data_IF_572648616495
#
_entry.id   IF_572648616495
#
_cell.length_a   1.000
_cell.length_b   1.000
_cell.length_c   1.000
_cell.angle_alpha   90.00
_cell.angle_beta   90.00
_cell.angle_gamma   90.00
#
_symmetry.space_group_name_H-M   'P 1'
#
loop_
_entity.id
_entity.type
_entity.pdbx_description
1 polymer ?
#
# COMPACT_ATOMS: atom_id res chain seq x y z
N UNK A 1 -4.72 14.01 1.69
CA UNK A 1 -5.51 13.57 2.78
C UNK A 1 -6.43 12.49 1.78
N UNK A 2 -6.17 10.85 2.04
CA UNK A 2 -7.16 9.82 1.22
C UNK A 2 -7.93 9.67 2.16
N UNK A 3 -9.10 10.10 1.81
CA UNK A 3 -10.84 9.91 2.21
C UNK A 3 -10.92 8.17 2.15
N UNK A 4 -11.45 7.62 3.42
CA UNK A 4 -11.51 6.05 3.70
C UNK A 4 -13.07 5.85 2.89
N UNK A 5 -13.06 4.85 2.22
CA UNK A 5 -14.77 3.93 2.19
C UNK A 5 -15.73 4.37 0.92
N UNK A 6 -14.75 3.71 -0.11
CA UNK A 6 -15.70 3.45 -1.39
C UNK A 6 -15.64 2.13 -2.03
N UNK A 7 -14.03 1.25 -1.92
CA UNK A 7 -14.09 0.18 -2.29
C UNK A 7 -13.07 0.05 -3.52
N UNK A 8 -12.50 1.39 -3.50
CA UNK A 8 -12.03 2.27 -4.55
C UNK A 8 -10.06 1.41 -4.93
N UNK A 9 -10.10 0.78 -6.27
CA UNK A 9 -9.06 0.43 -6.45
C UNK A 9 -8.22 1.46 -7.33
N UNK A 10 -7.04 2.10 -6.35
CA UNK A 10 -6.02 3.14 -6.91
C UNK A 10 -5.10 2.17 -7.19
N UNK A 11 -4.39 3.14 -8.19
CA UNK A 11 -3.23 2.61 -9.22
C UNK A 11 -2.15 3.75 -9.12
N UNK A 12 -1.32 3.48 -8.64
CA UNK A 12 0.03 4.45 -8.24
C UNK A 12 1.06 4.29 -8.98
N UNK A 13 1.37 5.37 -10.06
CA UNK A 13 2.91 5.29 -10.16
C UNK A 13 3.71 5.55 -9.56
N UNK A 14 4.57 4.66 -8.40
CA UNK A 14 5.06 4.86 -7.30
C UNK A 14 6.48 4.90 -7.99
N UNK A 15 7.66 5.63 -7.06
CA UNK A 15 8.73 4.93 -7.75
C UNK A 15 9.60 4.79 -6.40
N UNK A 16 9.41 3.26 -5.64
CA UNK A 16 10.19 2.77 -4.54
C UNK A 16 11.99 3.10 -4.73
N UNK A 17 12.25 3.43 -5.40
CA UNK A 17 13.80 4.18 -5.31
C UNK A 17 13.74 5.87 -5.20
N UNK A 18 12.86 6.49 -5.44
CA UNK A 18 12.97 8.11 -5.13
C UNK A 18 12.18 8.43 -3.70
N UNK A 19 12.81 8.85 -2.89
CA UNK A 19 13.08 8.73 -1.56
C UNK A 19 12.48 10.59 -1.73
N UNK A 20 11.50 10.72 -2.87
CA UNK A 20 11.03 12.23 -2.97
C UNK A 20 9.15 11.80 -3.16
N UNK A 21 8.73 10.70 -2.65
CA UNK A 21 7.46 9.68 -2.83
C UNK A 21 6.82 9.09 -1.67
N UNK A 22 6.34 9.23 -1.01
CA UNK A 22 5.75 8.70 0.47
C UNK A 22 3.97 7.92 -0.50
N UNK A 23 4.08 6.99 -0.24
CA UNK A 23 3.06 5.94 0.17
C UNK A 23 2.08 6.38 1.53
N UNK A 24 1.40 7.41 1.64
CA UNK A 24 0.47 7.81 2.20
C UNK A 24 -0.63 6.84 2.70
N UNK A 25 -0.98 5.72 3.81
CA UNK A 25 -1.60 4.97 4.53
C UNK A 25 -2.17 5.58 5.32
N UNK A 26 -2.13 6.77 5.82
CA UNK A 26 -2.70 7.29 7.47
C UNK A 26 -4.01 7.52 7.88
N UNK A 27 -4.62 7.25 6.50
CA UNK A 27 -5.92 7.23 6.40
C UNK A 27 -6.57 5.80 6.65
N UNK A 28 -5.99 4.81 6.40
CA UNK A 28 -6.38 3.37 6.48
C UNK A 28 -5.98 3.16 7.77
N UNK A 29 -6.86 2.84 9.01
CA UNK A 29 -6.81 2.49 10.36
C UNK A 29 -6.60 1.23 10.45
N UNK A 30 -6.60 0.07 9.60
CA UNK A 30 -6.37 -0.90 9.28
C UNK A 30 -5.07 -1.53 9.36
N UNK A 31 -4.17 -0.77 8.94
CA UNK A 31 -2.98 -0.73 8.72
C UNK A 31 -2.21 -0.04 9.78
N UNK A 32 -1.62 -0.87 10.75
CA UNK A 32 -1.07 -0.38 12.26
C UNK A 32 0.35 0.28 11.94
N UNK A 33 1.10 -0.76 10.71
CA UNK A 33 2.62 0.10 10.69
C UNK A 33 3.14 -0.81 9.69
N UNK A 34 4.34 -0.93 9.42
CA UNK A 34 5.32 -1.34 8.47
C UNK A 34 5.31 -2.75 9.01
N UNK A 35 5.33 -3.71 9.92
CA UNK A 35 5.42 -5.14 10.18
C UNK A 35 3.79 -5.51 9.93
N UNK A 36 2.88 -4.92 10.37
CA UNK A 36 1.71 -5.52 9.80
C UNK A 36 1.29 -5.06 8.20
N UNK A 37 1.76 -4.37 7.85
CA UNK A 37 1.58 -4.28 6.46
C UNK A 37 2.53 -4.96 5.87
N UNK A 38 3.24 -5.34 5.97
CA UNK A 38 4.59 -6.56 5.15
C UNK A 38 3.43 -7.68 5.38
N UNK A 39 3.27 -8.00 6.59
CA UNK A 39 2.45 -9.71 6.95
C UNK A 39 1.12 -9.82 6.33
N UNK A 40 0.90 -9.06 6.83
CA UNK A 40 -0.94 -9.17 6.50
C UNK A 40 -1.52 -8.40 5.56
N UNK A 41 -1.30 -7.12 4.89
CA UNK A 41 -1.34 -6.23 3.90
C UNK A 41 -1.06 -5.89 2.72
N UNK A 42 0.08 -6.48 2.22
CA UNK A 42 0.81 -6.35 1.09
C UNK A 42 1.31 -7.88 0.35
N UNK A 43 0.64 -7.67 -1.08
CA UNK A 43 0.89 -9.57 -1.73
C UNK A 43 1.59 -8.81 -3.30
N UNK A 44 2.39 -9.96 -3.24
CA UNK A 44 3.06 -9.63 -5.08
C UNK A 44 2.02 -9.93 -5.96
N UNK A 45 2.18 -9.17 -7.35
CA UNK A 45 1.21 -9.70 -8.10
C UNK A 45 1.66 -9.30 -9.45
N UNK A 46 2.31 -10.40 -9.88
CA UNK A 46 3.03 -10.12 -11.22
C UNK A 46 4.31 -9.32 -10.74
N UNK A 47 4.12 -8.26 -11.73
CA UNK A 47 5.08 -7.01 -10.97
C UNK A 47 4.51 -6.27 -10.29
N UNK A 48 3.45 -6.11 -9.90
CA UNK A 48 2.86 -5.04 -8.87
C UNK A 48 2.83 -5.51 -7.62
N UNK A 49 2.90 -4.19 -6.46
CA UNK A 49 2.67 -4.16 -5.33
C UNK A 49 1.37 -4.36 -5.05
N UNK A 50 0.09 -5.40 -4.75
CA UNK A 50 -1.17 -5.09 -4.32
C UNK A 50 -1.16 -4.71 -2.64
N UNK A 51 -1.63 -3.46 -2.07
CA UNK A 51 -1.54 -3.28 -0.61
C UNK A 51 -3.26 -3.24 -0.39
N UNK A 52 -3.99 -4.03 0.45
CA UNK A 52 -5.61 -4.23 0.75
C UNK A 52 -5.54 -4.29 2.04
N UNK A 53 -6.35 -2.73 2.87
CA UNK A 53 -6.60 -2.18 4.02
C UNK A 53 -8.07 -3.09 4.54
N UNK A 54 -8.55 -4.22 4.02
CA UNK A 54 -9.77 -4.81 4.14
C UNK A 54 -9.65 -6.81 4.41
N UNK A 55 -9.81 -7.11 5.36
CA UNK A 55 -9.89 -8.85 5.58
C UNK A 55 -11.49 -8.88 4.45
N UNK A 56 -11.40 -10.08 4.01
CA UNK A 56 -12.79 -10.25 3.32
C UNK A 56 -13.46 -9.60 2.77
N UNK A 57 -12.63 -9.13 1.89
CA UNK A 57 -13.45 -8.70 0.66
C UNK A 57 -13.66 -7.12 0.25
N UNK A 58 -14.15 -6.27 1.46
CA UNK A 58 -14.37 -5.02 1.60
C UNK A 58 -13.70 -3.91 1.84
N UNK A 59 -11.93 -4.02 1.57
CA UNK A 59 -11.26 -3.01 1.87
C UNK A 59 -10.95 -2.49 0.73
N UNK A 60 -10.00 -1.06 0.83
CA UNK A 60 -9.86 -0.32 -0.39
C UNK A 60 -8.31 -1.03 -0.83
N UNK A 61 -8.60 -0.73 -2.48
CA UNK A 61 -6.63 -1.32 -2.73
C UNK A 61 -6.15 -0.49 -3.31
N UNK A 62 -4.84 -0.50 -3.01
CA UNK A 62 -3.75 0.28 -3.44
C UNK A 62 -2.90 -0.90 -4.39
N UNK A 63 -2.69 -0.27 -5.89
CA UNK A 63 -1.56 -1.29 -6.45
C UNK A 63 -0.25 -0.20 -6.91
N UNK A 64 0.62 -0.67 -6.59
CA UNK A 64 1.74 0.14 -7.07
C UNK A 64 2.52 -0.42 -7.83
N UNK A 65 2.70 -0.04 -9.39
CA UNK A 65 2.73 -0.96 -10.33
C UNK A 65 4.21 -1.11 -10.52
N UNK A 66 4.65 -2.23 -11.00
CA UNK A 66 6.18 -2.03 -11.54
C UNK A 66 7.29 -2.26 -10.35
N UNK A 67 6.93 -2.32 -8.85
CA UNK A 67 7.43 -2.79 -8.05
C UNK A 67 7.58 -3.79 -7.29
N UNK A 68 8.87 -4.06 -6.74
CA UNK A 68 9.00 -5.36 -6.02
C UNK A 68 8.44 -5.13 -4.46
N UNK A 69 8.13 -6.16 -4.02
CA UNK A 69 8.05 -5.84 -2.47
C UNK A 69 9.14 -5.85 -1.47
N UNK A 70 10.18 -6.23 -1.90
CA UNK A 70 11.27 -6.87 -1.37
C UNK A 70 12.31 -5.18 -1.89
N UNK A 71 11.65 -4.30 -2.77
CA UNK A 71 12.39 -2.88 -2.71
C UNK A 71 11.36 -2.09 -1.95
N UNK A 72 10.65 -2.15 -0.92
CA UNK A 72 9.90 -1.42 -0.46
C UNK A 72 10.57 -1.56 1.26
N UNK A 73 10.86 -0.39 1.65
CA UNK A 73 11.18 -0.36 3.49
C UNK A 73 9.89 0.79 4.15
N UNK A 74 10.38 0.37 5.38
CA UNK A 74 9.39 1.18 6.42
C UNK A 74 9.57 2.87 6.16
N UNK A 75 10.48 3.39 5.63
CA UNK A 75 10.52 4.94 4.94
C UNK A 75 9.67 5.32 3.66
N UNK A 76 8.97 4.66 3.25
CA UNK A 76 8.07 4.49 2.30
C UNK A 76 6.73 4.53 2.14
N UNK A 77 6.29 4.42 3.37
CA UNK A 77 5.28 4.72 4.10
C UNK A 77 4.93 5.81 5.04
N UNK A 78 3.69 6.12 4.97
CA UNK A 78 2.87 7.09 6.24
C UNK A 78 1.94 6.32 6.63
N UNK A 79 1.88 6.45 8.05
CA UNK A 79 0.97 5.86 8.78
C UNK A 79 -0.16 6.49 9.89
#
# INVERSE_FOLDING_TARGET
MFGTGSGKDKIMDFDAGSGAEDVDLSGMASITGFSDLMNNHMTQVGPDVVINSGGGGGGDKLTLVGIDIGDLGASDFLF
#
